data_IF_317357139013
#
_entry.id   IF_317357139013
#
_cell.length_a   1.000
_cell.length_b   1.000
_cell.length_c   1.000
_cell.angle_alpha   90.00
_cell.angle_beta   90.00
_cell.angle_gamma   90.00
#
_symmetry.space_group_name_H-M   'P 1'
#
loop_
_entity.id
_entity.type
_entity.pdbx_description
1 polymer ?
#
# COMPACT_ATOMS: atom_id res chain seq x y z
N UNK A 1 -3.21 -21.97 -21.21
CA UNK A 1 -2.45 -20.00 -21.08
C UNK A 1 -2.87 -20.53 -19.22
N UNK A 2 -2.01 -21.00 -18.22
CA UNK A 2 -2.81 -20.47 -17.00
C UNK A 2 -2.82 -19.08 -16.57
N UNK A 3 -4.11 -19.07 -16.24
CA UNK A 3 -4.94 -18.06 -15.73
C UNK A 3 -4.56 -18.28 -14.33
N UNK A 4 -2.86 -17.61 -13.68
CA UNK A 4 -2.44 -16.96 -12.27
C UNK A 4 -3.42 -16.14 -11.94
N UNK A 5 -4.35 -17.28 -11.03
CA UNK A 5 -5.36 -16.08 -10.20
C UNK A 5 -4.52 -15.16 -9.77
N UNK A 6 -4.99 -13.80 -9.97
CA UNK A 6 -4.30 -12.44 -8.72
C UNK A 6 -4.81 -12.74 -7.64
N UNK A 7 -3.27 -12.40 -6.69
CA UNK A 7 -3.45 -12.65 -5.58
C UNK A 7 -4.28 -11.68 -4.41
N UNK A 8 -5.17 -12.67 -3.86
CA UNK A 8 -6.18 -11.83 -3.50
C UNK A 8 -6.27 -11.97 -1.52
N UNK A 9 -5.59 -11.07 -1.00
CA UNK A 9 -5.04 -9.52 -1.25
C UNK A 9 -3.86 -9.85 -1.81
N UNK A 10 -2.93 -8.71 -2.48
CA UNK A 10 -1.86 -8.53 -3.07
C UNK A 10 -0.45 -8.69 -2.23
N UNK A 11 0.32 -9.64 -2.19
CA UNK A 11 0.81 -9.88 -1.12
C UNK A 11 2.50 -9.24 -1.53
N UNK A 12 3.25 -8.28 -0.27
CA UNK A 12 4.46 -8.15 -0.59
C UNK A 12 5.53 -8.45 -0.13
N UNK A 13 6.93 -8.75 -0.85
CA UNK A 13 7.84 -9.30 0.08
C UNK A 13 8.27 -9.33 1.49
N UNK A 14 8.18 -10.09 2.23
CA UNK A 14 9.02 -9.74 3.77
C UNK A 14 9.90 -8.76 3.59
N UNK A 15 9.90 -8.08 5.31
CA UNK A 15 10.81 -6.76 5.08
C UNK A 15 11.32 -7.11 6.49
N UNK A 16 12.16 -7.02 7.32
CA UNK A 16 13.12 -7.30 8.46
C UNK A 16 13.02 -5.53 9.11
N UNK A 17 13.04 -5.25 10.58
CA UNK A 17 13.03 -3.99 11.27
C UNK A 17 14.31 -4.14 11.39
N UNK A 18 14.87 -2.85 10.69
CA UNK A 18 16.40 -2.35 10.87
C UNK A 18 16.59 -2.02 12.23
N UNK A 19 17.85 -1.92 12.70
CA UNK A 19 18.00 -1.38 13.94
C UNK A 19 18.05 0.52 13.82
N UNK A 20 18.71 0.85 12.98
CA UNK A 20 18.47 2.30 12.53
C UNK A 20 17.10 2.58 12.52
N UNK A 21 15.99 1.86 12.46
CA UNK A 21 14.52 2.45 12.46
C UNK A 21 13.87 1.92 13.73
N UNK A 22 14.67 2.12 14.98
CA UNK A 22 14.06 1.33 15.83
C UNK A 22 14.51 3.16 17.04
N UNK A 23 13.30 3.32 17.90
CA UNK A 23 13.29 4.61 18.49
C UNK A 23 14.03 4.13 20.32
N UNK A 24 14.22 5.22 20.87
CA UNK A 24 14.67 4.88 22.14
C UNK A 24 13.48 3.95 23.46
N UNK A 25 12.69 3.68 22.90
CA UNK A 25 11.58 2.79 23.41
C UNK A 25 11.86 1.40 23.19
N UNK A 26 13.12 1.39 21.84
CA UNK A 26 13.53 -0.02 21.56
C UNK A 26 12.29 -0.45 20.73
N UNK A 27 11.27 -0.15 19.89
CA UNK A 27 10.64 -0.12 19.10
C UNK A 27 10.81 0.42 17.88
N UNK A 28 9.89 -0.13 16.60
CA UNK A 28 10.07 0.19 15.24
C UNK A 28 9.16 1.98 15.56
N UNK A 29 10.06 2.81 15.00
CA UNK A 29 9.82 4.46 14.56
C UNK A 29 8.36 4.27 14.04
N UNK A 30 7.34 5.30 14.47
CA UNK A 30 6.08 5.60 13.77
C UNK A 30 6.67 6.13 12.25
N UNK A 31 7.71 6.89 12.04
CA UNK A 31 8.07 7.20 10.39
C UNK A 31 8.01 5.89 9.57
N UNK A 32 9.21 4.93 10.27
CA UNK A 32 9.16 3.86 9.46
C UNK A 32 8.49 2.37 9.34
N UNK A 33 7.10 2.82 10.07
CA UNK A 33 5.81 1.95 9.51
C UNK A 33 5.97 2.49 8.22
N UNK A 34 5.57 3.72 7.80
CA UNK A 34 5.39 4.44 6.76
C UNK A 34 6.14 4.21 5.93
N UNK A 35 7.42 4.22 5.91
CA UNK A 35 8.59 3.39 5.23
C UNK A 35 8.63 2.34 4.44
N UNK A 36 7.90 1.16 5.00
CA UNK A 36 7.98 0.09 4.70
C UNK A 36 6.60 -0.45 4.08
N UNK A 37 5.32 0.49 4.84
CA UNK A 37 4.26 0.81 3.44
C UNK A 37 4.63 1.43 1.99
N UNK A 38 5.94 2.60 1.84
CA UNK A 38 6.11 3.36 1.00
C UNK A 38 6.63 1.95 0.05
N UNK A 39 7.59 0.97 0.97
CA UNK A 39 8.46 0.42 -0.24
C UNK A 39 7.61 -0.62 -0.65
N UNK A 40 6.81 -1.15 0.20
CA UNK A 40 5.88 -2.26 -0.40
C UNK A 40 4.68 -2.00 -1.41
N UNK A 41 4.38 -0.54 -1.75
CA UNK A 41 3.38 -0.07 -2.33
C UNK A 41 4.23 0.04 -3.76
N UNK A 42 5.57 0.16 -3.86
CA UNK A 42 6.46 -0.06 -5.31
C UNK A 42 6.65 -1.40 -5.86
N UNK A 43 6.42 -2.33 -5.07
CA UNK A 43 5.84 -3.45 -5.74
C UNK A 43 4.66 -3.92 -6.24
N UNK A 44 3.69 -3.44 -5.83
CA UNK A 44 2.18 -3.06 -6.44
C UNK A 44 2.13 -2.07 -7.40
N UNK A 45 2.95 -1.07 -7.58
CA UNK A 45 3.19 -0.07 -8.41
C UNK A 45 3.72 -0.68 -9.84
N UNK A 46 4.89 -1.15 -9.91
CA UNK A 46 5.94 -2.02 -10.24
C UNK A 46 4.71 -2.90 -11.35
N UNK A 47 4.32 -4.11 -10.27
CA UNK A 47 3.27 -5.02 -10.94
C UNK A 47 2.09 -4.89 -12.00
N UNK A 48 1.44 -3.38 -11.71
CA UNK A 48 0.19 -2.34 -11.90
C UNK A 48 1.20 -2.15 -13.48
N UNK A 49 2.41 -1.58 -13.65
CA UNK A 49 2.97 -1.09 -14.73
C UNK A 49 3.30 0.06 -14.42
N UNK A 50 3.16 0.68 -13.69
CA UNK A 50 3.16 2.49 -12.93
C UNK A 50 4.19 2.54 -11.75
N UNK A 51 5.37 2.22 -11.61
CA UNK A 51 6.44 1.72 -10.96
C UNK A 51 7.39 2.74 -11.33
N UNK A 52 8.92 2.29 -10.80
CA UNK A 52 10.33 2.97 -11.26
C UNK A 52 10.51 3.16 -12.54
N UNK A 53 10.38 1.92 -13.32
CA UNK A 53 10.73 1.91 -14.50
C UNK A 53 9.75 2.73 -15.75
N UNK A 54 8.51 3.17 -15.26
CA UNK A 54 7.40 3.47 -16.21
C UNK A 54 7.77 5.30 -15.81
N UNK A 55 7.90 5.39 -14.41
CA UNK A 55 8.45 6.83 -13.91
C UNK A 55 9.74 7.43 -14.61
N UNK A 56 10.58 6.91 -14.73
CA UNK A 56 12.11 6.72 -15.65
C UNK A 56 12.10 7.41 -16.99
N UNK A 57 10.94 6.43 -17.69
CA UNK A 57 10.31 7.13 -18.82
C UNK A 57 10.03 8.77 -18.53
N UNK A 58 9.74 9.71 -17.94
CA UNK A 58 9.25 10.63 -17.64
C UNK A 58 7.98 11.41 -17.99
N UNK A 59 7.15 10.29 -18.53
CA UNK A 59 5.70 10.39 -19.05
C UNK A 59 4.45 11.10 -18.16
N UNK A 60 5.16 9.83 -16.89
CA UNK A 60 3.74 9.56 -15.70
C UNK A 60 3.89 8.97 -14.35
N UNK A 61 3.73 9.39 -13.47
CA UNK A 61 4.22 8.66 -12.12
C UNK A 61 2.40 8.72 -11.30
N UNK A 62 2.72 7.96 -10.25
CA UNK A 62 1.69 7.87 -9.46
C UNK A 62 2.19 8.51 -8.29
N UNK A 63 1.53 9.34 -7.37
CA UNK A 63 1.74 10.13 -6.23
C UNK A 63 0.05 9.58 -5.16
N UNK A 64 1.13 9.09 -3.94
CA UNK A 64 0.39 9.30 -2.69
C UNK A 64 -0.14 10.90 -2.29
N UNK A 65 -1.61 11.22 -2.61
CA UNK A 65 -2.13 12.42 -2.06
C UNK A 65 -2.46 11.99 -0.92
N UNK A 66 -3.20 10.94 0.01
CA UNK A 66 -3.18 10.93 1.25
C UNK A 66 -2.93 10.00 1.59
N UNK A 67 -3.04 9.45 3.16
CA UNK A 67 -2.62 9.02 3.89
C UNK A 67 -3.52 8.69 4.99
N UNK A 68 -4.07 7.65 5.75
CA UNK A 68 -4.08 7.46 7.24
C UNK A 68 -3.28 6.20 7.46
N UNK A 69 -2.70 6.35 8.49
CA UNK A 69 -1.79 5.24 9.21
C UNK A 69 -2.70 5.06 10.58
N UNK A 70 -2.94 3.71 10.94
CA UNK A 70 -3.07 3.17 12.44
C UNK A 70 -1.95 2.50 12.91
N UNK A 71 -1.47 2.82 13.85
CA UNK A 71 -0.96 1.54 14.57
C UNK A 71 -1.12 1.23 15.47
N UNK A 72 -1.39 -0.29 15.62
CA UNK A 72 -2.26 -0.97 16.60
C UNK A 72 -1.41 -2.03 17.44
N UNK A 73 -0.10 -2.61 17.30
CA UNK A 73 0.31 -3.30 17.89
C UNK A 73 2.21 -2.94 17.67
N UNK A 74 2.94 -2.91 18.62
CA UNK A 74 4.62 -2.87 18.32
C UNK A 74 5.50 -3.58 17.46
N UNK A 75 5.89 -3.44 16.61
CA UNK A 75 7.31 -4.03 16.21
C UNK A 75 8.69 -4.13 16.78
N UNK A 76 9.38 -5.13 16.75
CA UNK A 76 10.78 -4.77 17.45
C UNK A 76 11.60 -5.05 16.28
N UNK A 77 13.00 -4.66 16.60
CA UNK A 77 13.88 -5.21 16.14
C UNK A 77 14.08 -6.52 15.66
N UNK A 78 14.80 -6.48 14.56
CA UNK A 78 14.78 -7.94 14.26
C UNK A 78 13.26 -8.47 13.75
N UNK A 79 12.19 -8.02 13.75
CA UNK A 79 10.94 -8.49 13.73
C UNK A 79 11.05 -8.84 12.14
N UNK A 80 10.42 -9.40 11.61
CA UNK A 80 10.09 -9.67 9.92
C UNK A 80 8.84 -9.26 10.16
N UNK A 81 7.85 -8.44 9.19
CA UNK A 81 6.79 -8.13 8.79
C UNK A 81 6.26 -8.85 7.81
N UNK A 82 5.06 -9.00 7.44
CA UNK A 82 4.03 -9.30 6.31
C UNK A 82 3.51 -8.13 5.82
N UNK A 83 3.35 -7.69 4.38
CA UNK A 83 2.58 -6.80 3.97
C UNK A 83 1.53 -6.69 3.39
N UNK A 84 0.13 -6.60 2.78
CA UNK A 84 -0.29 -6.74 1.87
C UNK A 84 -1.22 -6.00 1.58
N UNK A 85 -1.25 -5.84 0.02
CA UNK A 85 -2.88 -4.78 -0.25
C UNK A 85 -3.88 -4.88 -0.88
N UNK A 86 -5.21 -4.38 -0.38
CA UNK A 86 -6.16 -4.72 -0.93
C UNK A 86 -6.72 -3.56 -1.70
N UNK A 87 -7.01 -3.45 -3.23
CA UNK A 87 -7.71 -2.04 -3.64
C UNK A 87 -9.11 -2.44 -3.02
N UNK A 88 -9.63 -0.88 -2.48
CA UNK A 88 -10.66 -0.52 -2.12
C UNK A 88 -11.64 -0.08 -3.65
N UNK A 89 -11.20 0.90 -4.05
CA UNK A 89 -11.57 1.51 -5.22
C UNK A 89 -10.61 1.88 -5.83
N UNK A 90 -10.96 2.19 -7.43
CA UNK A 90 -10.74 2.41 -8.43
C UNK A 90 -11.53 3.45 -9.68
N UNK A 91 -10.74 4.68 -10.12
CA UNK A 91 -10.94 5.20 -11.31
C UNK A 91 -9.68 5.52 -12.86
N UNK A 92 -10.63 6.39 -13.44
CA UNK A 92 -9.40 6.23 -14.69
C UNK A 92 -8.33 7.04 -14.17
N UNK A 93 -7.54 7.71 -12.90
CA UNK A 93 -6.56 8.20 -12.60
C UNK A 93 -6.21 8.22 -11.27
N UNK A 94 -6.94 7.63 -10.25
CA UNK A 94 -7.26 6.87 -8.80
C UNK A 94 -7.10 5.64 -8.45
N UNK A 95 -6.13 5.52 -7.46
CA UNK A 95 -6.71 3.91 -6.86
C UNK A 95 -6.28 4.66 -5.29
N UNK A 96 -7.28 3.83 -4.73
CA UNK A 96 -7.91 3.48 -3.32
C UNK A 96 -7.16 2.50 -2.59
N UNK A 97 -6.34 2.04 -2.18
CA UNK A 97 -5.68 1.02 -1.42
C UNK A 97 -5.72 1.16 -0.16
N UNK A 98 -5.47 0.09 0.71
CA UNK A 98 -5.46 -0.14 1.83
C UNK A 98 -4.49 -1.21 2.12
N UNK A 99 -3.60 -1.02 2.89
CA UNK A 99 -2.71 -2.02 3.35
C UNK A 99 -2.25 -2.60 4.70
N UNK A 100 -1.95 -3.47 5.48
CA UNK A 100 -1.97 -4.40 6.18
C UNK A 100 -1.00 -4.65 6.66
N UNK A 101 0.26 -4.75 7.70
CA UNK A 101 0.98 -5.19 8.18
C UNK A 101 1.01 -5.65 9.31
N UNK A 102 1.56 -7.25 9.17
CA UNK A 102 1.68 -8.12 10.44
C UNK A 102 3.16 -8.49 10.46
N UNK A 103 3.30 -8.88 12.10
CA UNK A 103 4.11 -9.42 12.42
C UNK A 103 4.44 -10.66 11.91
N UNK A 104 5.04 -11.43 10.80
CA UNK A 104 5.07 -12.26 10.18
C UNK A 104 5.36 -13.98 10.58
N UNK A 105 5.85 -13.68 11.88
CA UNK A 105 5.93 -15.21 12.69
C UNK A 105 4.79 -15.40 13.23
N UNK A 106 4.66 -13.92 14.58
CA UNK A 106 3.28 -14.09 15.38
C UNK A 106 1.82 -14.10 14.64
N UNK A 107 1.87 -13.77 13.72
CA UNK A 107 0.36 -13.22 12.94
C UNK A 107 -0.17 -12.26 13.22
N UNK A 108 0.13 -11.45 14.58
CA UNK A 108 -0.70 -10.03 14.63
C UNK A 108 -0.60 -9.45 13.72
N UNK A 109 -1.85 -8.25 14.25
CA UNK A 109 -1.68 -6.95 13.24
C UNK A 109 -0.91 -5.61 13.72
N UNK A 110 0.22 -5.47 13.22
CA UNK A 110 0.39 -3.94 13.86
C UNK A 110 0.28 -2.83 13.15
N UNK A 111 0.17 -2.62 12.02
CA UNK A 111 -0.55 -1.73 11.24
C UNK A 111 -1.34 -1.46 10.62
N UNK A 112 -2.03 -0.42 10.29
CA UNK A 112 -2.75 -0.16 8.56
C UNK A 112 -2.35 0.83 8.37
N UNK A 113 -2.45 0.52 6.47
CA UNK A 113 -2.24 2.19 5.51
C UNK A 113 -3.47 2.30 4.65
N UNK A 114 -4.67 3.20 4.89
CA UNK A 114 -5.15 3.67 3.52
C UNK A 114 -4.81 4.60 3.00
N UNK A 115 -4.61 4.59 1.32
CA UNK A 115 -3.96 5.88 0.70
C UNK A 115 -4.84 5.96 -0.72
N UNK A 116 -4.69 6.99 -0.59
CA UNK A 116 -5.53 7.43 -2.52
C UNK A 116 -3.73 7.92 -2.67
N UNK A 117 -4.15 7.23 -4.13
CA UNK A 117 -2.41 7.57 -5.04
C UNK A 117 -3.45 8.09 -6.29
N UNK A 118 -2.86 8.83 -6.87
CA UNK A 118 -3.04 9.83 -8.17
C UNK A 118 -2.12 9.72 -9.01
N UNK A 119 -2.35 9.34 -10.66
CA UNK A 119 -1.70 9.65 -11.18
C UNK A 119 -1.31 10.93 -12.13
N UNK A 120 -0.32 11.21 -12.51
CA UNK A 120 -0.02 12.53 -12.88
C UNK A 120 0.74 12.67 -13.97
N UNK A 121 0.24 13.20 -15.20
CA UNK A 121 1.21 13.47 -15.94
C UNK A 121 2.77 14.22 -16.12
N UNK A 122 3.36 13.61 -16.34
CA UNK A 122 4.98 14.51 -15.52
C UNK A 122 5.79 16.17 -16.38
N UNK A 123 4.79 15.53 -18.16
CA UNK A 123 5.26 17.41 -18.40
C UNK A 123 4.21 18.27 -18.50
N UNK A 124 2.84 17.69 -17.65
CA UNK A 124 1.66 19.09 -17.60
C UNK A 124 1.40 19.25 -16.00
N UNK A 125 2.03 18.55 -14.99
CA UNK A 125 1.80 17.77 -13.53
C UNK A 125 0.55 18.34 -13.15
N UNK A 126 -0.04 17.48 -13.70
CA UNK A 126 -1.45 17.51 -13.70
C UNK A 126 -1.96 15.98 -13.72
N UNK A 127 -3.04 15.99 -12.52
CA UNK A 127 -3.64 14.52 -12.50
C UNK A 127 -4.38 13.95 -13.86
N UNK A 128 -3.70 12.97 -14.74
CA UNK A 128 -4.00 12.30 -15.82
C UNK A 128 -4.76 11.03 -15.96
N UNK A 129 -5.36 10.45 -16.52
CA UNK A 129 -5.36 8.50 -17.08
C UNK A 129 -4.37 8.13 -17.14
N UNK A 130 -4.54 6.66 -16.07
CA UNK A 130 -3.34 5.93 -16.46
C UNK A 130 -3.02 4.80 -17.50
N UNK A 131 -2.14 4.62 -17.55
CA UNK A 131 -1.80 4.24 -19.03
C UNK A 131 -2.68 3.28 -19.03
N UNK A 132 -3.21 2.62 -20.68
CA UNK A 132 -4.38 2.01 -20.80
C UNK A 132 -4.01 0.26 -20.16
N UNK A 133 -2.91 -0.02 -20.32
CA UNK A 133 -2.20 -1.42 -20.06
C UNK A 133 -1.99 -1.69 -18.49
N UNK A 134 -2.02 -0.04 -18.03
CA UNK A 134 -2.22 -0.55 -16.26
C UNK A 134 -3.34 -0.33 -15.78
N UNK A 135 -4.19 0.39 -16.35
CA UNK A 135 -5.82 0.41 -16.28
C UNK A 135 -6.48 -0.98 -16.47
N UNK A 136 -6.12 -1.79 -17.18
CA UNK A 136 -6.80 -3.33 -17.45
C UNK A 136 -5.85 -4.40 -16.02
N UNK A 137 -5.22 -4.12 -16.07
CA UNK A 137 -4.34 -4.19 -14.59
C UNK A 137 -5.30 -3.92 -13.92
N UNK A 138 -5.19 -2.60 -12.85
CA UNK A 138 -6.21 -1.95 -12.07
C UNK A 138 -7.55 -2.63 -11.88
N UNK A 139 -8.71 -2.80 -13.17
CA UNK A 139 -9.44 -3.50 -12.93
C UNK A 139 -9.92 -4.98 -12.76
N UNK A 140 -8.47 -5.48 -13.41
CA UNK A 140 -8.28 -7.08 -13.26
C UNK A 140 -8.27 -7.08 -11.43
N UNK A 141 -6.95 -6.50 -10.93
CA UNK A 141 -6.72 -6.44 -9.66
C UNK A 141 -7.80 -6.28 -8.96
N UNK A 142 -8.70 -5.23 -8.99
CA UNK A 142 -9.87 -4.75 -8.20
C UNK A 142 -10.81 -5.51 -7.91
N UNK A 143 -11.40 -6.15 -9.35
CA UNK A 143 -12.12 -7.20 -9.75
C UNK A 143 -11.69 -8.61 -8.74
N UNK A 144 -10.33 -8.46 -8.64
CA UNK A 144 -10.05 -10.41 -7.62
C UNK A 144 -10.16 -9.95 -5.91
N UNK A 145 -10.18 -8.56 -5.86
CA UNK A 145 -10.26 -7.89 -4.85
C UNK A 145 -11.72 -8.01 -4.05
N UNK A 146 -12.52 -7.65 -5.40
CA UNK A 146 -14.30 -7.28 -4.98
C UNK A 146 -14.93 -8.37 -3.65
N UNK A 147 -14.24 -9.36 -3.40
CA UNK A 147 -15.04 -10.75 -2.33
C UNK A 147 -14.03 -10.25 -1.30
N UNK A 148 -13.49 -9.79 -1.28
CA UNK A 148 -12.45 -9.63 0.60
C UNK A 148 -13.31 -8.16 1.30
N UNK A 149 -13.09 -9.00 2.35
CA UNK A 149 -13.96 -7.89 3.63
C UNK A 149 -13.12 -6.39 3.26
N UNK A 150 -14.05 -5.60 3.70
CA UNK A 150 -13.97 -3.95 3.84
C UNK A 150 -13.18 -4.09 5.41
N UNK A 151 -11.87 -3.53 4.87
CA UNK A 151 -10.42 -3.22 6.20
C UNK A 151 -11.81 -2.56 7.48
N UNK A 152 -11.54 -3.24 8.66
CA UNK A 152 -12.18 -2.37 10.06
C UNK A 152 -11.88 -0.99 9.94
N UNK A 153 -10.23 -0.36 9.69
CA UNK A 153 -9.95 0.79 10.03
C UNK A 153 -10.11 1.99 8.92
N UNK A 154 -10.48 1.02 7.46
CA UNK A 154 -11.13 1.89 6.46
C UNK A 154 -11.66 2.83 6.47
N UNK A 155 -11.62 3.87 6.41
CA UNK A 155 -12.41 5.37 6.01
C UNK A 155 -12.59 5.94 7.84
N UNK A 156 -11.74 5.28 8.56
CA UNK A 156 -11.61 5.72 9.95
C UNK A 156 -11.58 6.84 10.33
N UNK A 157 -12.00 7.63 10.76
CA UNK A 157 -11.85 9.46 11.57
C UNK A 157 -10.98 9.18 12.95
N UNK A 158 -10.09 10.61 12.69
CA UNK A 158 -9.33 10.89 14.45
C UNK A 158 -10.27 11.45 15.16
N UNK A 159 -10.23 10.92 16.08
CA UNK A 159 -11.02 11.46 17.21
C UNK A 159 -11.10 10.44 18.05
N UNK A 160 -11.52 11.16 19.74
CA UNK A 160 -11.89 10.40 20.86
C UNK A 160 -13.10 9.47 20.64
N UNK A 161 -13.22 8.39 20.78
CA UNK A 161 -14.63 8.28 21.30
C UNK A 161 -15.11 7.90 22.75
N UNK A 162 -15.91 8.91 23.08
CA UNK A 162 -16.38 8.95 24.48
C UNK A 162 -17.94 7.78 24.35
N UNK A 163 -17.91 6.99 25.38
CA UNK A 163 -19.12 6.14 25.88
C UNK A 163 -19.93 6.81 26.29
#
# INVERSE_FOLDING_TARGET
MTDTALAAPFECPLRTVEHEWVDYNGHLNMAYYHVLFDQSLDKLFNDLGIGWDYTKQGEGSCFTAEVHVCYLDELLEGDEVRITYQVLDADAKRLHVFAHMYHAEKGYLAATSEQMCIHVDMKTRRAAPFPEASQKKIEALAKAHAGLARPEQAGRVIGIKRK
#
